data_IF_886618239829
#
_entry.id   IF_886618239829
#
_cell.length_a   1.000
_cell.length_b   1.000
_cell.length_c   1.000
_cell.angle_alpha   90.00
_cell.angle_beta   90.00
_cell.angle_gamma   90.00
#
_symmetry.space_group_name_H-M   'P 1'
#
loop_
_entity.id
_entity.type
_entity.pdbx_description
1 polymer ?
#
# COMPACT_ATOMS: atom_id res chain seq x y z
N UNK A 1 29.29 -15.41 12.10
CA UNK A 1 29.05 -15.18 10.81
C UNK A 1 28.52 -16.37 9.86
N UNK A 2 27.56 -15.94 9.28
CA UNK A 2 27.26 -17.04 8.25
C UNK A 2 28.15 -17.07 6.73
N UNK A 3 29.07 -18.06 6.35
CA UNK A 3 30.11 -18.22 5.43
C UNK A 3 29.42 -17.80 4.24
N UNK A 4 28.08 -18.20 3.85
CA UNK A 4 27.66 -18.03 2.34
C UNK A 4 25.99 -17.80 2.50
N UNK A 5 25.60 -16.60 2.04
CA UNK A 5 24.17 -16.40 1.62
C UNK A 5 24.01 -16.13 0.42
N UNK A 6 22.46 -17.03 0.51
CA UNK A 6 21.72 -16.78 -1.46
C UNK A 6 20.95 -15.29 -1.03
N UNK A 7 20.75 -14.46 -2.05
CA UNK A 7 19.53 -14.09 -2.22
C UNK A 7 18.47 -14.58 -3.39
N UNK A 8 17.32 -14.83 -3.63
CA UNK A 8 16.24 -15.03 -3.89
C UNK A 8 15.49 -14.81 -4.38
N UNK A 9 15.23 -14.04 -5.66
CA UNK A 9 14.01 -13.00 -5.93
C UNK A 9 12.87 -13.62 -6.90
N UNK A 10 11.98 -13.82 -6.11
CA UNK A 10 10.46 -14.75 -6.60
C UNK A 10 9.70 -13.87 -7.68
N UNK A 11 9.73 -13.36 -8.59
CA UNK A 11 8.80 -13.11 -9.41
C UNK A 11 7.75 -13.55 -9.73
N UNK A 12 6.63 -12.92 -9.72
CA UNK A 12 4.98 -13.69 -9.96
C UNK A 12 4.30 -12.50 -11.14
N UNK A 13 3.35 -13.25 -11.80
CA UNK A 13 2.69 -12.40 -13.30
C UNK A 13 1.77 -11.48 -12.53
N UNK A 14 1.55 -11.62 -10.86
CA UNK A 14 0.32 -10.79 -10.46
C UNK A 14 1.25 -9.58 -9.92
N UNK A 15 2.54 -9.29 -9.69
CA UNK A 15 3.23 -8.48 -8.94
C UNK A 15 2.80 -7.05 -9.59
N UNK A 16 2.97 -6.94 -11.12
CA UNK A 16 2.55 -5.68 -11.63
C UNK A 16 1.10 -4.92 -11.40
N UNK A 17 0.12 -5.72 -10.58
CA UNK A 17 -1.52 -5.63 -10.58
C UNK A 17 -1.23 -5.78 -9.20
N UNK A 18 -0.41 -6.10 -8.57
CA UNK A 18 -0.03 -5.73 -7.13
C UNK A 18 0.47 -4.19 -7.02
N UNK A 19 1.26 -4.09 -7.61
CA UNK A 19 2.35 -2.39 -7.36
C UNK A 19 1.28 -1.52 -8.17
N UNK A 20 0.38 -2.16 -9.01
CA UNK A 20 -0.44 -0.76 -9.57
C UNK A 20 -1.46 -0.11 -8.82
N UNK A 21 -2.07 -2.03 -7.84
CA UNK A 21 -3.06 -1.06 -6.86
C UNK A 21 -1.92 -0.44 -5.65
N UNK A 22 -1.20 -0.81 -5.26
CA UNK A 22 -0.46 0.22 -3.91
C UNK A 22 -0.01 1.61 -4.51
N UNK A 23 0.54 1.94 -5.68
CA UNK A 23 0.30 3.06 -6.61
C UNK A 23 -1.23 4.08 -6.08
N UNK A 24 -1.89 2.96 -6.37
CA UNK A 24 -3.05 3.87 -6.79
C UNK A 24 -3.81 4.30 -5.33
N UNK A 25 -3.51 3.06 -4.40
CA UNK A 25 -3.95 3.43 -2.95
C UNK A 25 -2.89 4.39 -2.18
N UNK A 26 -2.06 4.75 -2.52
CA UNK A 26 -0.91 5.24 -1.87
C UNK A 26 -1.22 6.86 -0.91
N UNK A 27 -2.12 7.64 -2.16
CA UNK A 27 -2.49 8.94 -1.83
C UNK A 27 -4.03 8.95 -1.57
N UNK A 28 -4.70 9.53 -0.64
CA UNK A 28 -5.71 9.88 -0.64
C UNK A 28 -6.46 10.48 -2.26
N UNK A 29 -7.93 10.15 -2.45
CA UNK A 29 -8.18 10.90 -3.58
C UNK A 29 -8.87 12.59 -3.25
N UNK A 30 -8.84 13.70 -4.21
CA UNK A 30 -9.00 14.94 -4.13
C UNK A 30 -10.65 15.02 -3.17
N UNK A 31 -11.41 14.31 -3.50
CA UNK A 31 -12.45 14.10 -2.91
C UNK A 31 -12.54 13.75 -1.47
N UNK A 32 -11.96 12.79 -1.11
CA UNK A 32 -12.13 12.42 0.36
C UNK A 32 -11.35 13.68 1.00
N UNK A 33 -10.26 14.61 0.47
CA UNK A 33 -9.43 15.25 1.21
C UNK A 33 -10.65 16.24 1.29
N UNK A 34 -11.03 17.01 -0.16
CA UNK A 34 -12.04 17.93 0.54
C UNK A 34 -13.09 17.31 1.61
N UNK A 35 -14.08 16.41 1.34
CA UNK A 35 -14.78 16.16 1.94
C UNK A 35 -14.79 16.44 3.80
N UNK A 36 -13.12 15.81 4.43
CA UNK A 36 -12.86 16.01 5.34
C UNK A 36 -12.58 16.99 6.29
N UNK A 37 -12.10 18.03 5.08
CA UNK A 37 -11.74 19.35 5.40
C UNK A 37 -12.93 20.12 5.67
N UNK A 38 -14.29 19.94 4.62
CA UNK A 38 -15.13 20.60 5.39
C UNK A 38 -15.90 20.44 6.31
N UNK A 39 -16.13 19.02 6.85
CA UNK A 39 -16.41 18.87 7.98
C UNK A 39 -15.82 19.47 8.97
N UNK A 40 -14.69 19.66 9.44
CA UNK A 40 -13.29 19.76 9.95
C UNK A 40 -13.89 21.03 10.24
N UNK A 41 -14.19 22.37 9.10
CA UNK A 41 -14.38 23.61 9.16
C UNK A 41 -15.49 24.26 9.67
N UNK A 42 -16.75 23.14 9.56
CA UNK A 42 -17.60 23.46 10.37
C UNK A 42 -17.87 22.61 11.93
N UNK A 43 -17.04 22.19 12.58
CA UNK A 43 -16.94 21.49 13.58
C UNK A 43 -15.67 22.22 14.36
N UNK A 44 -16.18 22.06 16.00
CA UNK A 44 -14.61 22.94 16.91
C UNK A 44 -13.86 21.40 16.89
N UNK A 45 -13.85 20.31 16.16
CA UNK A 45 -13.08 19.21 16.10
C UNK A 45 -13.70 17.59 16.48
N UNK A 46 -13.52 17.47 15.32
CA UNK A 46 -13.99 15.47 15.63
C UNK A 46 -12.94 14.56 15.60
N UNK A 47 -13.47 13.44 16.56
CA UNK A 47 -12.79 12.21 16.83
C UNK A 47 -12.98 11.29 15.35
N UNK A 48 -12.17 10.69 15.09
CA UNK A 48 -12.08 9.62 13.94
C UNK A 48 -13.95 8.90 13.38
N UNK A 49 -14.58 8.39 15.41
CA UNK A 49 -15.34 7.90 14.96
C UNK A 49 -16.72 8.78 14.47
N UNK A 50 -16.63 10.02 15.14
CA UNK A 50 -17.87 11.48 14.40
C UNK A 50 -17.29 11.44 13.28
N UNK A 51 -16.17 11.65 12.61
CA UNK A 51 -15.96 11.63 11.37
C UNK A 51 -16.95 10.50 10.29
N UNK A 52 -16.43 9.17 10.61
CA UNK A 52 -17.39 8.20 10.30
C UNK A 52 -18.79 8.00 10.28
N UNK A 53 -19.32 8.84 11.22
CA UNK A 53 -21.05 9.03 11.06
C UNK A 53 -21.68 10.21 10.12
N UNK A 54 -20.42 11.36 9.78
CA UNK A 54 -20.93 12.32 8.95
C UNK A 54 -20.42 11.53 7.48
N UNK A 55 -19.49 10.72 6.92
CA UNK A 55 -18.91 10.46 6.16
C UNK A 55 -19.14 8.89 5.52
N UNK A 56 -19.33 8.93 4.36
CA UNK A 56 -19.46 7.26 4.01
C UNK A 56 -18.42 6.72 3.92
N UNK A 57 -17.11 7.06 4.60
CA UNK A 57 -15.65 6.13 4.30
C UNK A 57 -15.54 5.54 5.69
N UNK A 58 -14.71 4.58 5.47
CA UNK A 58 -14.01 3.44 6.42
C UNK A 58 -12.99 4.49 7.40
N UNK A 59 -12.78 3.73 8.11
CA UNK A 59 -11.74 3.93 9.34
C UNK A 59 -10.48 3.95 9.02
N UNK A 60 -9.80 3.05 8.43
CA UNK A 60 -8.26 3.23 7.48
C UNK A 60 -8.54 4.71 6.25
N UNK A 61 -9.44 5.10 5.65
CA UNK A 61 -9.47 5.80 4.53
C UNK A 61 -9.95 7.47 5.13
N UNK A 62 -10.22 7.31 6.31
CA UNK A 62 -10.48 8.74 7.16
C UNK A 62 -8.70 8.88 7.72
N UNK A 63 -8.18 7.95 8.30
CA UNK A 63 -7.19 8.03 9.03
C UNK A 63 -5.99 8.49 8.11
N UNK A 64 -5.90 7.75 6.64
CA UNK A 64 -4.79 7.93 5.71
C UNK A 64 -5.23 9.70 5.36
N UNK A 65 -6.27 10.01 5.07
CA UNK A 65 -6.30 11.05 4.42
C UNK A 65 -6.04 12.32 5.65
N UNK A 66 -6.35 12.06 7.01
CA UNK A 66 -5.55 12.76 8.29
C UNK A 66 -3.98 13.20 8.21
N UNK A 67 -3.50 11.73 8.36
CA UNK A 67 -2.20 11.23 8.10
C UNK A 67 -1.05 12.31 6.93
N UNK A 68 -1.94 12.12 6.03
CA UNK A 68 -1.92 13.25 4.73
C UNK A 68 -1.50 14.47 5.02
N UNK A 69 -2.60 15.15 5.13
CA UNK A 69 -3.22 16.40 6.25
C UNK A 69 -2.10 16.81 7.02
N UNK A 70 -1.81 15.95 7.69
CA UNK A 70 -1.07 16.35 8.86
C UNK A 70 0.50 16.56 8.75
N UNK A 71 0.70 15.69 7.35
CA UNK A 71 2.44 16.21 7.32
C UNK A 71 2.53 16.99 5.90
N UNK A 72 1.30 17.99 5.72
CA UNK A 72 1.36 18.96 4.85
C UNK A 72 2.27 20.17 5.88
N UNK A 73 3.07 21.35 4.97
CA UNK A 73 3.63 22.52 5.40
C UNK A 73 3.23 23.81 4.96
N UNK A 74 2.33 24.44 5.74
CA UNK A 74 1.58 24.65 7.19
C UNK A 74 0.96 23.53 6.79
N UNK A 75 0.14 22.30 7.99
CA UNK A 75 -0.59 21.41 8.33
C UNK A 75 -2.06 22.35 8.25
N UNK A 76 -2.38 21.54 7.34
CA UNK A 76 -3.88 22.56 7.55
C UNK A 76 -5.16 21.82 8.50
N UNK A 77 -4.23 20.94 9.24
CA UNK A 77 -5.12 19.62 10.53
C UNK A 77 -4.10 19.89 11.61
N UNK A 78 -5.16 19.75 12.64
CA UNK A 78 -3.82 19.40 13.92
C UNK A 78 -4.90 18.70 14.90
N UNK A 79 -4.21 17.64 15.16
CA UNK A 79 -4.34 16.50 16.37
C UNK A 79 -4.48 17.18 17.84
N UNK A 80 -5.99 17.29 18.58
CA UNK A 80 -5.61 17.99 20.08
C UNK A 80 -6.55 16.63 20.89
N UNK A 81 -5.72 15.83 21.55
CA UNK A 81 -5.99 14.65 22.21
C UNK A 81 -6.57 13.51 21.13
N UNK A 82 -7.76 12.99 21.23
CA UNK A 82 -8.62 12.36 20.22
C UNK A 82 -9.11 13.13 18.92
N UNK A 83 -9.04 14.58 19.29
CA UNK A 83 -10.04 15.09 18.03
C UNK A 83 -9.37 15.78 17.13
N UNK A 84 -9.59 15.76 15.67
CA UNK A 84 -8.89 16.14 14.79
C UNK A 84 -9.95 18.06 14.51
N UNK A 85 -8.65 19.20 14.41
CA UNK A 85 -9.26 20.06 14.26
C UNK A 85 -8.81 20.74 13.15
N UNK A 86 -9.56 21.29 12.51
CA UNK A 86 -8.97 22.49 10.98
C UNK A 86 -8.32 23.34 11.87
N UNK A 87 -6.94 23.73 10.78
CA UNK A 87 -6.23 25.02 11.02
C UNK A 87 -6.31 26.18 9.92
N UNK A 88 -6.50 27.33 10.26
CA UNK A 88 -6.80 28.68 9.48
C UNK A 88 -5.81 28.64 7.97
N UNK A 89 -5.08 27.67 7.98
CA UNK A 89 -3.89 27.24 6.95
C UNK A 89 -5.37 27.05 5.31
N UNK A 90 -5.25 28.02 4.67
CA UNK A 90 -6.21 27.43 3.19
C UNK A 90 -5.12 26.21 2.84
N UNK A 91 -5.56 25.70 2.15
CA UNK A 91 -5.16 24.28 1.57
C UNK A 91 -6.01 23.99 0.31
N UNK A 92 -5.07 23.56 -1.00
CA UNK A 92 -5.30 23.06 -2.29
C UNK A 92 -4.20 21.80 -1.93
N UNK A 93 -4.65 20.76 -2.52
CA UNK A 93 -3.99 19.32 -2.51
C UNK A 93 -2.65 19.77 -4.23
N UNK A 94 -1.35 19.31 -4.05
CA UNK A 94 -0.82 19.12 -4.95
C UNK A 94 -0.87 18.13 -5.80
N UNK A 95 -1.95 18.42 -6.76
CA UNK A 95 -2.09 17.29 -7.84
C UNK A 95 -0.54 16.78 -8.67
N UNK A 96 0.04 17.90 -8.93
CA UNK A 96 1.12 17.72 -9.58
C UNK A 96 2.36 17.05 -8.81
N UNK A 97 2.46 17.30 -7.31
CA UNK A 97 3.50 16.29 -6.32
C UNK A 97 3.34 14.97 -6.58
N UNK A 98 1.68 14.59 -6.04
CA UNK A 98 1.03 13.84 -6.29
C UNK A 98 1.24 12.80 -7.82
N UNK A 99 1.21 13.46 -8.94
CA UNK A 99 1.77 12.89 -9.97
C UNK A 99 3.23 11.95 -10.06
N UNK A 100 4.04 13.29 -9.75
CA UNK A 100 5.57 13.15 -10.02
C UNK A 100 5.98 12.35 -8.90
N UNK A 101 5.74 11.98 -7.89
CA UNK A 101 5.52 10.90 -7.23
C UNK A 101 5.31 9.12 -7.39
N UNK A 102 3.60 9.35 -8.23
CA UNK A 102 3.12 8.43 -8.65
C UNK A 102 4.12 7.65 -9.88
N UNK A 103 4.58 8.62 -10.57
CA UNK A 103 5.09 8.46 -11.88
C UNK A 103 6.96 7.66 -11.47
N UNK A 104 7.62 8.30 -10.60
CA UNK A 104 8.50 8.14 -9.91
C UNK A 104 8.82 6.74 -9.53
N UNK A 105 7.78 6.23 -8.72
CA UNK A 105 7.37 4.81 -8.44
C UNK A 105 7.24 3.99 -9.56
N UNK A 106 6.53 4.47 -11.09
CA UNK A 106 6.34 3.48 -12.34
C UNK A 106 7.84 3.54 -12.80
N UNK A 107 8.66 4.38 -12.82
CA UNK A 107 10.22 4.30 -13.01
C UNK A 107 10.76 3.47 -11.97
N UNK A 108 10.82 3.31 -11.14
CA UNK A 108 11.31 2.52 -10.31
C UNK A 108 10.86 0.69 -10.08
N UNK A 109 9.43 0.60 -10.32
CA UNK A 109 8.87 -0.42 -11.15
C UNK A 109 9.97 -1.08 -11.99
N UNK A 110 9.35 -0.27 -13.61
CA UNK A 110 10.48 -0.85 -14.56
C UNK A 110 11.56 -1.30 -14.61
N UNK A 111 12.85 -0.47 -13.40
CA UNK A 111 14.00 -0.73 -13.08
C UNK A 111 13.69 -2.21 -12.72
N UNK A 112 12.97 -2.63 -11.55
CA UNK A 112 12.79 -4.08 -11.28
C UNK A 112 12.51 -4.96 -11.95
N UNK A 113 11.82 -4.35 -13.02
CA UNK A 113 11.31 -5.65 -14.25
C UNK A 113 12.67 -6.10 -15.44
N UNK A 114 13.63 -4.70 -15.06
CA UNK A 114 14.31 -4.79 -16.16
C UNK A 114 15.41 -5.50 -15.40
N UNK A 115 15.55 -5.35 -14.05
CA UNK A 115 16.51 -6.55 -13.54
C UNK A 115 15.70 -7.87 -13.46
N UNK A 116 15.44 -7.85 -13.60
CA UNK A 116 14.36 -9.54 -13.86
C UNK A 116 14.88 -10.13 -15.18
N UNK A 117 14.52 -9.21 -15.88
CA UNK A 117 14.74 -9.88 -17.40
C UNK A 117 16.38 -9.67 -17.61
N UNK A 118 17.07 -8.93 -17.00
CA UNK A 118 18.66 -8.61 -17.74
C UNK A 118 19.13 -10.22 -17.89
N UNK A 119 20.67 -10.24 -18.59
CA UNK A 119 21.63 -11.45 -18.76
C UNK A 119 22.90 -10.83 -18.45
N UNK A 120 22.96 -9.57 -18.01
CA UNK A 120 24.12 -8.81 -17.51
C UNK A 120 24.49 -9.49 -16.09
N UNK A 121 25.45 -9.06 -15.10
CA UNK A 121 25.63 -9.56 -13.83
C UNK A 121 24.64 -8.94 -13.15
N UNK A 122 24.04 -9.95 -12.24
CA UNK A 122 22.89 -9.65 -11.26
C UNK A 122 23.42 -8.10 -10.27
N UNK A 123 24.66 -8.50 -10.01
CA UNK A 123 25.17 -7.82 -8.74
C UNK A 123 25.60 -6.26 -9.82
N UNK A 124 26.41 -6.36 -10.30
CA UNK A 124 26.56 -5.08 -11.55
C UNK A 124 25.31 -4.30 -11.44
N UNK A 125 24.24 -4.58 -12.01
CA UNK A 125 23.04 -3.94 -12.40
C UNK A 125 23.00 -3.54 -10.94
N UNK A 126 22.54 -3.89 -9.92
CA UNK A 126 22.50 -3.64 -8.68
C UNK A 126 23.76 -2.67 -8.05
N UNK A 127 24.72 -2.68 -8.41
CA UNK A 127 25.56 -1.52 -8.22
C UNK A 127 25.49 -0.39 -8.98
N UNK A 128 24.97 -0.34 -10.23
CA UNK A 128 24.83 0.59 -10.76
C UNK A 128 23.39 1.72 -10.67
N UNK A 129 22.93 0.88 -9.96
CA UNK A 129 21.03 1.35 -9.51
C UNK A 129 21.78 2.23 -8.14
N UNK A 130 22.29 1.77 -7.34
CA UNK A 130 23.01 2.77 -6.15
C UNK A 130 23.67 3.31 -6.27
N UNK A 131 24.08 3.81 -7.67
CA UNK A 131 25.37 5.06 -7.90
C UNK A 131 26.61 4.30 -7.66
N UNK A 132 26.82 3.53 -7.31
CA UNK A 132 28.08 2.54 -7.19
C UNK A 132 29.43 3.14 -8.77
N UNK A 133 30.39 3.67 -8.59
CA UNK A 133 31.58 4.08 -9.45
C UNK A 133 32.21 2.78 -10.02
N UNK A 134 32.72 1.90 -9.09
CA UNK A 134 32.85 0.40 -9.44
C UNK A 134 32.47 -0.97 -9.69
N UNK A 135 31.89 -0.98 -10.99
CA UNK A 135 31.17 -1.94 -11.75
C UNK A 135 31.77 -2.96 -12.41
N UNK A 136 31.95 -4.64 -11.97
CA UNK A 136 32.17 -5.52 -12.47
C UNK A 136 31.46 -6.49 -12.01
N UNK A 137 31.50 -7.13 -13.23
CA UNK A 137 31.15 -8.93 -12.95
C UNK A 137 31.43 -9.56 -11.95
N UNK A 138 30.14 -10.12 -10.82
CA UNK A 138 30.48 -10.60 -9.49
C UNK A 138 31.02 -12.07 -9.52
N UNK A 139 31.01 -12.61 -10.77
CA UNK A 139 31.40 -14.26 -10.97
C UNK A 139 30.58 -15.62 -10.11
N UNK A 140 29.61 -14.82 -9.09
CA UNK A 140 28.66 -15.30 -8.23
C UNK A 140 27.12 -15.80 -8.48
N UNK A 141 26.64 -14.69 -9.21
CA UNK A 141 25.10 -14.78 -9.40
C UNK A 141 24.88 -15.90 -10.81
N UNK A 142 23.88 -15.90 -10.68
CA UNK A 142 23.50 -16.93 -12.25
C UNK A 142 23.23 -16.75 -12.96
N UNK A 143 23.75 -15.44 -13.58
CA UNK A 143 23.53 -14.91 -14.80
C UNK A 143 25.20 -14.87 -15.30
N UNK A 144 26.19 -14.63 -14.38
CA UNK A 144 27.93 -15.19 -14.44
C UNK A 144 28.13 -16.11 -15.04
N UNK A 145 27.70 -16.97 -13.65
CA UNK A 145 27.78 -18.53 -13.94
C UNK A 145 26.58 -19.60 -15.15
N UNK A 146 26.00 -19.25 -15.34
CA UNK A 146 24.63 -19.65 -15.72
C UNK A 146 24.20 -21.05 -15.35
N UNK A 147 24.32 -20.81 -14.49
CA UNK A 147 23.86 -21.99 -13.32
C UNK A 147 23.04 -21.80 -12.55
N UNK A 148 21.62 -21.83 -12.90
CA UNK A 148 20.52 -22.38 -12.07
C UNK A 148 20.75 -23.58 -10.47
N UNK A 149 21.11 -22.23 -9.74
CA UNK A 149 21.36 -23.43 -8.38
C UNK A 149 20.20 -23.75 -7.59
N UNK A 150 19.17 -23.21 -8.18
CA UNK A 150 18.03 -23.62 -7.46
C UNK A 150 17.48 -24.60 -8.40
N UNK A 151 16.51 -25.51 -8.59
CA UNK A 151 15.57 -26.27 -9.14
C UNK A 151 14.27 -25.56 -9.46
N UNK A 152 13.99 -24.95 -10.86
CA UNK A 152 12.31 -24.69 -10.57
C UNK A 152 11.17 -25.85 -10.90
N UNK A 153 11.54 -26.60 -10.63
CA UNK A 153 10.92 -27.93 -10.98
C UNK A 153 10.13 -28.12 -9.44
N UNK A 154 8.48 -27.82 -9.77
CA UNK A 154 7.61 -27.93 -8.50
C UNK A 154 7.32 -29.55 -8.93
N UNK A 155 7.01 -30.46 -7.73
CA UNK A 155 6.27 -31.64 -7.75
C UNK A 155 4.57 -31.69 -8.11
N UNK A 156 4.42 -32.80 -8.56
CA UNK A 156 2.88 -32.78 -9.36
C UNK A 156 1.81 -32.19 -7.45
N UNK A 157 2.66 -33.14 -6.38
CA UNK A 157 2.25 -33.09 -4.93
C UNK A 157 1.92 -31.68 -4.96
N UNK A 158 3.43 -31.13 -4.52
CA UNK A 158 3.67 -29.45 -4.27
C UNK A 158 2.26 -28.60 -5.47
N UNK A 159 2.41 -29.13 -6.62
CA UNK A 159 1.22 -27.95 -8.03
C UNK A 159 0.46 -28.12 -7.58
N UNK A 160 -0.40 -29.83 -6.98
CA UNK A 160 -2.08 -29.84 -6.47
C UNK A 160 -1.94 -28.97 -5.48
N UNK A 161 -1.49 -29.45 -4.20
CA UNK A 161 -1.68 -28.88 -2.83
C UNK A 161 -1.49 -26.76 -3.37
N UNK A 162 -0.35 -26.17 -4.09
CA UNK A 162 -0.85 -24.86 -4.54
C UNK A 162 -1.82 -24.51 -4.76
N UNK A 163 -2.58 -25.32 -6.04
CA UNK A 163 -3.73 -24.91 -6.89
C UNK A 163 -4.92 -25.32 -5.97
N UNK A 164 -4.92 -26.20 -5.12
CA UNK A 164 -6.04 -26.60 -4.21
C UNK A 164 -6.11 -25.17 -2.92
N UNK A 165 -4.94 -24.91 -2.51
CA UNK A 165 -4.82 -23.35 -1.24
C UNK A 165 -5.34 -22.34 -1.84
N UNK A 166 -4.70 -22.05 -3.67
CA UNK A 166 -5.29 -20.98 -4.10
C UNK A 166 -6.96 -20.97 -4.20
N UNK A 167 -7.69 -22.52 -4.81
CA UNK A 167 -9.40 -22.50 -4.77
C UNK A 167 -9.81 -22.62 -3.45
N UNK A 168 -9.10 -22.43 -2.09
CA UNK A 168 -9.88 -22.71 -1.29
C UNK A 168 -9.89 -21.29 -0.56
N UNK A 169 -9.01 -20.36 -0.74
CA UNK A 169 -9.06 -18.96 -0.51
C UNK A 169 -10.24 -18.46 0.27
N UNK A 170 -10.72 -18.97 0.95
CA UNK A 170 -12.59 -18.44 1.71
C UNK A 170 -11.82 -17.32 2.35
N UNK A 171 -12.10 -15.80 1.37
CA UNK A 171 -12.39 -14.67 2.68
C UNK A 171 -13.04 -15.44 3.94
N UNK A 172 -13.02 -15.49 4.88
CA UNK A 172 -13.74 -15.60 6.14
C UNK A 172 -13.91 -14.40 6.65
N UNK A 173 -15.25 -14.00 5.65
CA UNK A 173 -16.12 -12.49 6.10
C UNK A 173 -16.01 -13.17 7.84
N UNK A 174 -15.53 -12.15 8.76
CA UNK A 174 -16.21 -11.98 9.83
C UNK A 174 -17.53 -11.03 10.22
N UNK A 175 -18.44 -11.51 10.56
CA UNK A 175 -19.55 -11.28 10.40
C UNK A 175 -19.22 -10.00 11.40
N UNK A 176 -19.74 -8.88 11.65
CA UNK A 176 -19.73 -7.89 12.44
C UNK A 176 -20.58 -8.18 13.67
N UNK A 177 -20.62 -8.41 14.63
CA UNK A 177 -21.92 -8.87 16.04
C UNK A 177 -22.41 -7.67 16.17
N UNK A 178 -22.09 -6.82 15.75
CA UNK A 178 -22.63 -5.35 16.65
C UNK A 178 -22.54 -4.39 14.92
N UNK A 179 -24.22 -3.81 15.11
CA UNK A 179 -24.21 -2.55 14.13
C UNK A 179 -23.84 -1.28 14.73
N UNK A 180 -22.79 -0.19 14.39
CA UNK A 180 -22.57 0.88 14.82
C UNK A 180 -24.06 1.48 15.27
N UNK A 181 -23.54 2.26 16.37
CA UNK A 181 -24.44 3.40 17.00
C UNK A 181 -25.38 4.01 15.79
N UNK A 182 -26.41 4.29 15.70
CA UNK A 182 -27.72 5.28 14.53
C UNK A 182 -27.05 4.33 13.00
N UNK A 183 -26.47 3.13 12.74
CA UNK A 183 -26.16 2.95 11.67
C UNK A 183 -27.88 2.62 10.58
N UNK A 184 -28.42 2.15 11.58
CA UNK A 184 -29.98 1.75 11.31
C UNK A 184 -30.63 2.16 11.63
N UNK A 185 -30.71 3.85 11.99
CA UNK A 185 -31.65 4.29 12.55
C UNK A 185 -32.77 4.49 11.83
N UNK A 186 -32.91 5.03 10.47
CA UNK A 186 -34.08 4.69 9.58
C UNK A 186 -35.43 3.82 9.93
N UNK A 187 -34.63 2.23 10.15
CA UNK A 187 -35.17 1.04 10.56
C UNK A 187 -35.61 0.91 12.02
N UNK A 188 -35.24 2.23 12.98
CA UNK A 188 -35.38 1.56 14.15
C UNK A 188 -35.22 0.43 14.69
N UNK A 189 -33.83 -0.35 14.37
CA UNK A 189 -33.21 -1.34 14.24
C UNK A 189 -32.27 -0.75 16.16
N UNK A 190 -32.49 -1.89 17.11
CA UNK A 190 -31.58 -1.72 17.96
C UNK A 190 -31.21 -3.35 18.71
N UNK A 191 -29.91 -3.61 18.48
CA UNK A 191 -29.75 -4.74 18.66
C UNK A 191 -28.27 -5.33 18.10
N UNK A 192 -28.02 -6.44 18.33
CA UNK A 192 -26.44 -7.15 18.05
C UNK A 192 -27.66 -8.56 16.97
N UNK A 193 -26.33 -8.23 15.95
CA UNK A 193 -26.62 -9.51 15.22
C UNK A 193 -26.60 -10.36 15.35
N UNK A 194 -27.52 -11.42 15.89
CA UNK A 194 -28.68 -12.77 16.32
C UNK A 194 -27.45 -13.50 14.81
N UNK A 195 -26.69 -15.00 14.96
CA UNK A 195 -26.17 -15.93 14.69
C UNK A 195 -27.34 -16.80 13.75
#
# INVERSE_FOLDING_TARGET
AIDKAYGILLSGKEDSEIHAYFRKSAFPTQDRVKAIIKILEESDGLSINELMQHLNLRKGQIEQVLKYLQVEQPSPVIKIGSKWKRTAVEYLMDSEKILRLTNQRIVEWNEVKSYIETKDCLMSYLQSALDDTIISDCGKCSNCNNINKFSEDVSHDNGVSAATFLKSSEANFELKKQIPPNALSKYNFRGNLSQ
#
